data_IF_162778729861
#
_entry.id   IF_162778729861
#
_cell.length_a   1.000
_cell.length_b   1.000
_cell.length_c   1.000
_cell.angle_alpha   90.00
_cell.angle_beta   90.00
_cell.angle_gamma   90.00
#
_symmetry.space_group_name_H-M   'P 1'
#
loop_
_entity.id
_entity.type
_entity.pdbx_description
1 polymer ?
#
# COMPACT_ATOMS: atom_id res chain seq x y z
N UNK A 1 -10.55 19.40 -17.73
CA UNK A 1 -10.23 17.80 -17.68
C UNK A 1 -10.48 17.54 -16.37
N UNK A 2 -11.81 17.04 -16.04
CA UNK A 2 -11.24 16.59 -14.43
C UNK A 2 -10.90 15.54 -14.43
N UNK A 3 -9.62 15.96 -13.78
CA UNK A 3 -8.66 14.96 -13.43
C UNK A 3 -8.90 13.91 -12.02
N UNK A 4 -9.06 12.38 -12.76
CA UNK A 4 -9.44 11.49 -11.65
C UNK A 4 -7.66 11.70 -11.03
N UNK A 5 -8.07 11.36 -9.88
CA UNK A 5 -7.11 11.54 -8.93
C UNK A 5 -7.13 10.33 -8.10
N UNK A 6 -6.20 9.09 -7.48
CA UNK A 6 -6.41 8.42 -5.95
C UNK A 6 -6.02 9.03 -5.18
N UNK A 7 -6.83 8.48 -3.91
CA UNK A 7 -6.84 9.49 -3.22
C UNK A 7 -6.20 8.77 -1.68
N UNK A 8 -5.81 8.82 -0.72
CA UNK A 8 -5.66 7.84 0.40
C UNK A 8 -6.92 7.05 1.02
N UNK A 9 -7.10 6.34 2.02
CA UNK A 9 -8.70 5.96 2.78
C UNK A 9 -8.36 4.65 3.74
N UNK A 10 -9.37 5.43 5.29
CA UNK A 10 -8.90 4.84 6.09
C UNK A 10 -9.19 3.54 6.04
N UNK A 11 -7.94 2.79 6.43
CA UNK A 11 -8.42 1.41 6.66
C UNK A 11 -8.26 0.82 7.90
N UNK A 12 -8.65 -0.19 8.42
CA UNK A 12 -7.68 -0.30 10.00
C UNK A 12 -7.89 -2.05 9.33
N UNK A 13 -6.42 -2.50 9.55
CA UNK A 13 -5.63 -3.74 9.14
C UNK A 13 -4.84 -4.09 10.79
N UNK A 14 -4.95 -5.18 11.11
CA UNK A 14 -4.01 -5.99 12.29
C UNK A 14 -3.54 -6.88 12.34
N UNK A 15 -2.50 -7.55 12.55
CA UNK A 15 -1.76 -8.30 12.38
C UNK A 15 -0.31 -8.69 12.92
N UNK A 16 -0.58 -10.07 13.63
CA UNK A 16 0.19 -10.53 14.76
C UNK A 16 1.47 -10.75 13.35
N UNK A 17 2.83 -10.23 13.82
CA UNK A 17 4.12 -10.08 13.31
C UNK A 17 4.61 -11.50 13.52
N UNK A 18 5.16 -11.61 14.96
CA UNK A 18 5.87 -12.69 16.04
C UNK A 18 5.58 -12.50 17.34
N UNK A 19 6.10 -13.79 17.82
CA UNK A 19 6.50 -13.46 19.37
C UNK A 19 7.82 -13.33 19.54
N UNK A 20 8.48 -12.27 20.44
CA UNK A 20 9.92 -12.37 20.89
C UNK A 20 10.01 -12.21 22.16
N UNK A 21 10.73 -12.91 22.99
CA UNK A 21 10.70 -13.25 24.62
C UNK A 21 9.32 -13.13 25.19
N UNK A 22 8.43 -13.96 24.69
CA UNK A 22 6.99 -13.44 25.51
C UNK A 22 6.47 -12.34 24.91
N UNK A 23 6.42 -11.10 24.26
CA UNK A 23 6.19 -9.99 23.97
C UNK A 23 5.80 -9.87 22.50
N UNK A 24 4.21 -9.63 21.90
CA UNK A 24 4.08 -10.34 20.69
C UNK A 24 4.36 -8.39 19.93
N UNK A 25 4.65 -8.58 18.71
CA UNK A 25 5.19 -7.69 17.61
C UNK A 25 3.73 -7.20 16.48
N UNK A 26 3.05 -6.36 16.90
CA UNK A 26 1.84 -6.46 16.27
C UNK A 26 2.36 -5.17 15.18
N UNK A 27 1.80 -5.71 13.76
CA UNK A 27 1.42 -4.72 12.89
C UNK A 27 -0.26 -3.80 12.53
N UNK A 28 -0.05 -2.73 12.42
CA UNK A 28 -1.31 -1.86 11.99
C UNK A 28 -1.10 -1.15 10.87
N UNK A 29 -2.24 -1.32 9.86
CA UNK A 29 -2.08 -0.55 8.89
C UNK A 29 -3.53 0.86 8.86
N UNK A 30 -3.08 1.62 8.50
CA UNK A 30 -4.55 3.01 8.76
C UNK A 30 -5.00 3.62 7.57
N UNK A 31 -4.08 2.74 6.19
CA UNK A 31 -4.50 3.36 5.17
C UNK A 31 -4.39 2.40 4.03
N UNK A 32 -5.42 2.51 3.13
CA UNK A 32 -5.32 2.25 1.99
C UNK A 32 -5.51 3.48 0.74
N UNK A 33 -5.28 2.38 -0.61
CA UNK A 33 -5.81 3.39 -1.84
C UNK A 33 -7.13 3.39 -2.36
N UNK A 34 -7.79 4.48 -1.89
CA UNK A 34 -9.48 4.77 -2.69
C UNK A 34 -9.20 5.00 -4.59
N UNK A 35 -9.70 3.91 -4.87
CA UNK A 35 -10.17 3.94 -6.46
C UNK A 35 -11.62 4.26 -6.75
N UNK A 36 -11.90 5.71 -7.42
CA UNK A 36 -12.91 5.82 -7.52
C UNK A 36 -14.15 4.58 -8.74
N UNK A 37 -14.67 4.66 -8.29
CA UNK A 37 -16.15 3.49 -8.21
C UNK A 37 -16.11 3.50 -10.05
N UNK A 38 -16.06 4.78 -10.87
CA UNK A 38 -15.92 4.70 -12.25
C UNK A 38 -15.06 4.40 -12.75
N UNK A 39 -13.65 4.48 -12.40
CA UNK A 39 -12.51 4.09 -13.14
C UNK A 39 -12.69 1.88 -12.56
N UNK A 40 -13.00 1.51 -11.59
CA UNK A 40 -12.94 0.85 -10.67
C UNK A 40 -13.63 -0.45 -11.70
N UNK A 41 -15.08 -0.02 -11.97
CA UNK A 41 -16.03 -1.36 -12.62
C UNK A 41 -15.74 -0.76 -13.78
N UNK A 42 -15.05 -0.07 -14.38
CA UNK A 42 -15.07 -0.66 -15.79
C UNK A 42 -14.01 -1.73 -16.26
N UNK A 43 -14.55 -2.08 -17.83
CA UNK A 43 -14.29 -2.92 -18.03
C UNK A 43 -12.51 -3.39 -18.27
N UNK A 44 -11.80 -2.77 -18.46
CA UNK A 44 -10.46 -2.63 -18.96
C UNK A 44 -9.79 -2.51 -17.83
N UNK A 45 -10.14 -2.07 -16.32
CA UNK A 45 -9.62 -1.90 -15.08
C UNK A 45 -8.74 -2.93 -15.03
N UNK A 46 -7.40 -2.78 -14.62
CA UNK A 46 -6.29 -3.20 -13.92
C UNK A 46 -5.87 -2.63 -12.76
N UNK A 47 -5.04 -3.21 -12.12
CA UNK A 47 -4.31 -2.51 -10.78
C UNK A 47 -3.29 -3.33 -10.67
N UNK A 48 -1.98 -2.77 -10.77
CA UNK A 48 -0.47 -3.63 -10.43
C UNK A 48 0.04 -3.15 -9.73
N UNK A 49 0.34 -3.81 -8.44
CA UNK A 49 0.95 -3.17 -7.33
C UNK A 49 2.84 -3.86 -7.21
N UNK A 50 3.39 -3.13 -7.10
CA UNK A 50 4.87 -3.19 -7.00
C UNK A 50 5.39 -3.04 -5.25
N UNK A 51 5.15 -4.34 -4.77
CA UNK A 51 5.57 -4.25 -2.95
C UNK A 51 6.83 -3.97 -2.58
N UNK A 52 7.82 -5.09 -3.58
CA UNK A 52 9.00 -5.38 -3.70
C UNK A 52 9.46 -4.98 -5.00
N UNK A 53 11.26 -4.80 -5.04
CA UNK A 53 12.05 -4.01 -6.59
C UNK A 53 12.12 -5.58 -7.57
N UNK A 54 10.92 -6.66 -7.81
CA UNK A 54 10.99 -7.86 -8.17
C UNK A 54 9.98 -7.47 -9.36
N UNK A 55 8.57 -7.83 -9.23
CA UNK A 55 7.39 -7.63 -10.18
C UNK A 55 6.43 -7.20 -9.59
N UNK A 56 5.71 -6.55 -10.79
CA UNK A 56 4.29 -6.14 -10.27
C UNK A 56 3.39 -7.43 -10.35
N UNK A 57 2.04 -7.30 -9.11
CA UNK A 57 1.57 -7.94 -8.93
C UNK A 57 -0.01 -8.02 -9.57
N UNK A 58 -0.82 -8.31 -10.13
CA UNK A 58 -1.63 -7.92 -10.96
C UNK A 58 -3.10 -8.41 -9.98
N UNK A 59 -4.05 -7.60 -10.14
CA UNK A 59 -4.90 -7.20 -9.23
C UNK A 59 -6.88 -6.60 -10.06
N UNK A 60 -7.55 -7.53 -9.99
CA UNK A 60 -8.61 -7.43 -10.65
C UNK A 60 -9.97 -6.71 -9.64
N UNK A 61 -10.76 -6.43 -10.26
CA UNK A 61 -12.22 -5.63 -9.24
C UNK A 61 -12.94 -6.26 -8.27
N UNK A 62 -12.52 -8.01 -8.31
CA UNK A 62 -13.02 -8.67 -7.43
C UNK A 62 -11.89 -8.84 -5.60
N UNK A 63 -10.44 -8.56 -6.20
CA UNK A 63 -9.49 -8.33 -4.83
C UNK A 63 -9.19 -6.66 -4.13
N UNK A 64 -10.36 -6.14 -4.36
CA UNK A 64 -10.90 -4.83 -3.63
C UNK A 64 -11.75 -4.57 -3.00
N UNK A 65 -11.44 -4.21 -1.92
CA UNK A 65 -12.47 -3.69 -1.25
C UNK A 65 -13.92 -3.09 -1.69
N UNK A 66 -15.10 -3.37 -1.59
CA UNK A 66 -16.44 -2.57 -2.18
C UNK A 66 -16.76 -1.57 -1.00
N UNK A 67 -16.66 -0.59 -1.07
CA UNK A 67 -16.70 0.44 -0.15
C UNK A 67 -18.08 0.85 -0.75
N UNK A 68 -19.18 2.30 0.01
CA UNK A 68 -20.36 2.25 -0.73
C UNK A 68 -20.48 3.21 -1.50
N UNK A 69 -19.40 4.18 -1.97
CA UNK A 69 -18.93 4.74 -3.42
C UNK A 69 -18.12 4.94 -3.95
N UNK A 70 -16.86 3.94 -3.66
CA UNK A 70 -15.92 3.52 -4.02
C UNK A 70 -15.57 2.23 -3.92
N UNK A 71 -13.94 2.14 -4.39
CA UNK A 71 -13.21 0.42 -4.20
C UNK A 71 -11.82 0.79 -3.34
N UNK A 72 -11.81 0.03 -2.70
CA UNK A 72 -10.14 0.37 -1.63
C UNK A 72 -9.35 -0.71 -1.99
N UNK A 73 -8.06 -0.14 -2.36
CA UNK A 73 -7.06 -1.29 -2.45
C UNK A 73 -6.48 -1.57 -1.22
N UNK A 74 -6.49 -2.75 -0.38
CA UNK A 74 -5.77 -2.77 0.96
C UNK A 74 -4.10 -3.32 0.33
N UNK A 75 -3.31 -2.51 0.67
CA UNK A 75 -1.46 -2.44 0.98
C UNK A 75 -1.22 -3.82 1.82
N UNK A 76 -1.81 -4.05 2.78
CA UNK A 76 -1.55 -4.71 4.34
C UNK A 76 -2.68 -5.92 4.09
N UNK A 77 -3.24 -6.62 3.44
CA UNK A 77 -4.34 -7.70 3.57
C UNK A 77 -3.85 -8.66 4.52
N UNK A 78 -4.95 -8.89 5.49
CA UNK A 78 -4.24 -9.75 6.41
C UNK A 78 -3.92 -10.86 6.50
N UNK A 79 -4.92 -12.23 4.92
CA UNK A 79 -4.79 -12.87 4.36
C UNK A 79 -3.69 -12.35 3.31
N UNK A 80 -2.66 -13.26 2.87
CA UNK A 80 -1.65 -13.28 1.46
C UNK A 80 -1.07 -12.17 1.90
N UNK A 81 -0.64 -11.30 2.78
CA UNK A 81 0.40 -10.17 2.54
C UNK A 81 1.41 -10.12 1.63
N UNK A 82 1.51 -8.96 0.61
CA UNK A 82 2.49 -8.66 -0.56
C UNK A 82 3.45 -8.82 0.28
N UNK A 83 3.89 -8.43 1.72
CA UNK A 83 4.87 -8.29 2.31
C UNK A 83 5.68 -9.16 3.28
N UNK A 84 6.77 -9.90 2.92
CA UNK A 84 7.03 -10.50 4.00
C UNK A 84 7.03 -9.91 5.41
N UNK A 85 6.36 -9.36 6.49
CA UNK A 85 5.39 -8.98 7.47
C UNK A 85 6.94 -8.54 8.40
N UNK A 86 7.83 -9.46 8.67
CA UNK A 86 8.82 -9.51 9.42
C UNK A 86 9.99 -8.92 9.00
N UNK A 87 10.14 -9.23 7.65
CA UNK A 87 11.49 -8.40 6.65
C UNK A 87 11.17 -6.93 6.53
N UNK A 88 10.15 -6.74 6.37
CA UNK A 88 9.21 -5.47 5.51
C UNK A 88 9.07 -4.48 7.30
N UNK A 89 8.56 -4.96 8.88
CA UNK A 89 8.58 -4.23 9.80
C UNK A 89 10.09 -4.03 10.40
N UNK A 90 11.01 -5.16 9.94
CA UNK A 90 12.47 -4.97 10.64
C UNK A 90 13.33 -3.35 9.80
N UNK A 91 12.63 -3.70 8.19
CA UNK A 91 13.00 -2.26 7.69
C UNK A 91 12.85 -1.22 7.78
N UNK A 92 11.12 -0.90 8.12
CA UNK A 92 10.31 -0.15 7.77
C UNK A 92 10.67 1.20 9.52
N UNK A 93 11.05 0.20 10.30
CA UNK A 93 11.68 0.99 11.40
C UNK A 93 12.92 1.69 11.13
N UNK A 94 13.56 1.45 10.38
CA UNK A 94 15.17 2.53 9.84
C UNK A 94 14.80 3.66 9.04
N UNK A 95 13.85 2.99 7.71
CA UNK A 95 13.50 3.62 6.70
C UNK A 95 12.33 3.49 5.84
N UNK A 96 11.85 4.81 5.22
CA UNK A 96 10.66 4.87 4.77
C UNK A 96 10.69 4.05 3.54
N UNK A 97 9.49 3.22 3.12
CA UNK A 97 9.94 2.39 1.98
C UNK A 97 8.51 2.59 1.35
N UNK A 98 9.36 2.41 -0.44
CA UNK A 98 8.42 2.77 -1.58
C UNK A 98 7.92 2.14 -2.31
N UNK A 99 6.78 2.05 -2.56
CA UNK A 99 5.74 0.89 -3.59
C UNK A 99 5.82 1.78 -4.46
N UNK A 100 5.34 0.92 -5.71
CA UNK A 100 4.40 1.67 -7.44
C UNK A 100 3.31 0.71 -7.16
N UNK A 101 2.21 2.03 -7.93
CA UNK A 101 0.61 1.23 -8.38
C UNK A 101 0.43 2.23 -9.51
N UNK A 102 0.67 1.21 -10.58
CA UNK A 102 -0.38 1.42 -11.51
C UNK A 102 -1.58 0.68 -11.98
N UNK A 103 -2.83 1.76 -12.42
CA UNK A 103 -4.12 1.73 -12.10
C UNK A 103 -4.74 2.16 -13.75
N UNK A 104 -4.67 1.02 -15.04
CA UNK A 104 -5.43 1.22 -16.20
C UNK A 104 -6.69 1.10 -16.29
N UNK A 105 -7.57 1.71 -16.97
CA UNK A 105 -8.55 1.86 -17.19
C UNK A 105 -9.19 1.95 -18.59
N UNK A 106 -9.94 1.83 -19.51
CA UNK A 106 -10.65 2.49 -20.91
C UNK A 106 -10.81 3.88 -20.57
N UNK A 107 -11.16 4.75 -19.57
CA UNK A 107 -10.77 6.17 -18.92
C UNK A 107 -9.18 6.73 -18.75
N UNK A 108 -8.51 5.97 -18.29
CA UNK A 108 -7.54 6.35 -17.64
C UNK A 108 -6.30 5.54 -17.05
N UNK A 109 -5.05 5.90 -17.57
CA UNK A 109 -4.13 5.48 -16.88
C UNK A 109 -3.13 6.00 -15.84
N UNK A 110 -2.62 6.00 -14.80
CA UNK A 110 -2.66 6.10 -13.79
C UNK A 110 -1.16 5.57 -13.29
N UNK A 111 -0.01 6.27 -12.84
CA UNK A 111 0.91 5.32 -12.27
C UNK A 111 1.09 6.88 -11.05
N UNK A 112 1.39 5.97 -9.55
CA UNK A 112 1.73 6.33 -8.52
C UNK A 112 3.05 5.78 -7.93
N UNK A 113 3.72 6.40 -6.97
CA UNK A 113 4.73 6.28 -5.99
C UNK A 113 4.08 6.68 -4.68
N UNK A 114 3.95 5.27 -3.76
CA UNK A 114 3.40 5.35 -2.36
C UNK A 114 4.29 5.38 -1.31
N UNK A 115 5.03 6.20 -0.41
CA UNK A 115 5.70 6.28 0.49
C UNK A 115 5.37 5.53 1.63
N UNK A 116 5.24 4.66 2.65
CA UNK A 116 5.01 4.45 3.87
C UNK A 116 6.17 4.15 5.07
N UNK A 117 5.13 4.66 5.99
CA UNK A 117 6.38 4.94 7.51
C UNK A 117 6.01 4.58 8.54
N UNK A 118 6.53 4.27 9.34
CA UNK A 118 6.07 3.58 10.58
C UNK A 118 5.86 4.45 11.57
N UNK A 119 4.54 4.78 12.29
CA UNK A 119 4.52 6.04 13.64
C UNK A 119 5.78 5.95 14.42
N UNK A 120 5.89 4.52 15.02
CA UNK A 120 6.41 4.17 15.90
C UNK A 120 8.06 4.31 15.35
N UNK A 121 8.81 4.95 14.00
CA UNK A 121 9.80 5.03 13.83
C UNK A 121 10.56 5.68 14.97
N UNK A 122 11.94 4.86 15.53
CA UNK A 122 12.34 5.68 16.53
C UNK A 122 12.92 7.08 16.52
N UNK A 123 12.76 8.10 16.69
CA UNK A 123 12.53 9.32 16.45
C UNK A 123 13.55 9.15 17.96
N UNK A 124 15.32 9.45 17.38
CA UNK A 124 15.93 9.49 18.88
C UNK A 124 15.18 10.55 20.32
N UNK A 125 14.74 9.85 20.96
CA UNK A 125 14.83 10.70 22.42
C UNK A 125 14.19 9.55 23.14
N UNK A 126 15.22 9.62 23.82
CA UNK A 126 14.82 9.05 25.28
C UNK A 126 13.72 8.96 26.13
N UNK A 127 12.96 7.34 25.89
CA UNK A 127 12.82 6.72 27.13
C UNK A 127 12.30 5.41 26.60
N UNK A 128 12.83 4.19 27.62
CA UNK A 128 12.58 2.80 28.09
C UNK A 128 11.94 2.22 26.77
N UNK A 129 12.30 1.22 26.57
CA UNK A 129 11.80 0.08 25.37
C UNK A 129 11.79 0.67 23.82
N UNK A 130 12.53 -0.34 23.21
CA UNK A 130 11.96 0.13 21.69
C UNK A 130 10.63 -0.43 21.64
N UNK A 131 9.50 0.72 21.30
CA UNK A 131 8.19 0.60 20.70
C UNK A 131 7.96 -1.17 19.78
N UNK A 132 7.64 -2.03 20.01
CA UNK A 132 8.01 -3.61 18.85
C UNK A 132 6.94 -3.53 18.14
N UNK A 133 5.92 -2.64 18.28
CA UNK A 133 4.90 -2.98 17.31
C UNK A 133 4.89 -2.21 16.37
N UNK A 134 4.57 -2.13 14.78
CA UNK A 134 4.79 -1.39 14.16
C UNK A 134 3.41 0.04 13.53
N UNK A 135 3.32 0.25 13.21
CA UNK A 135 2.22 1.65 13.20
C UNK A 135 2.24 2.25 11.77
N UNK A 136 1.76 1.48 9.99
CA UNK A 136 2.23 1.77 9.11
C UNK A 136 0.77 2.93 8.41
N UNK A 137 1.74 4.09 8.10
CA UNK A 137 0.71 4.94 7.40
C UNK A 137 1.37 5.40 6.15
N UNK A 138 0.53 6.10 5.24
CA UNK A 138 0.68 6.19 3.63
C UNK A 138 1.41 7.87 3.91
N UNK A 139 2.71 7.88 4.37
CA UNK A 139 3.74 9.84 3.92
C UNK A 139 3.08 10.21 3.21
N UNK A 140 3.39 9.32 2.08
CA UNK A 140 2.99 10.50 0.26
C UNK A 140 2.06 9.21 -0.49
N UNK A 141 1.19 9.75 -1.24
CA UNK A 141 0.62 9.59 -2.64
C UNK A 141 0.79 10.23 -3.77
N UNK A 142 1.59 9.61 -4.39
CA UNK A 142 2.47 11.05 -5.74
C UNK A 142 2.21 10.29 -7.03
N UNK A 143 1.33 10.92 -7.89
CA UNK A 143 1.50 11.01 -9.69
C UNK A 143 2.73 10.70 -9.91
N UNK A 144 3.21 9.71 -10.51
CA UNK A 144 4.57 10.28 -11.64
C UNK A 144 3.81 9.41 -13.25
N UNK A 145 5.45 9.74 -13.81
CA UNK A 145 4.94 9.59 -15.23
C UNK A 145 5.94 8.10 -15.02
N UNK A 146 4.85 7.44 -16.62
CA UNK A 146 5.77 6.00 -16.69
C UNK A 146 7.00 6.07 -17.13
N UNK A 147 7.35 5.05 -16.96
CA UNK A 147 8.77 4.60 -17.91
C UNK A 147 8.82 3.82 -18.69
N UNK A 148 9.73 3.24 -19.63
CA UNK A 148 9.77 2.61 -20.67
C UNK A 148 9.42 1.02 -20.43
N UNK A 149 9.76 0.66 -18.95
CA UNK A 149 9.23 -0.29 -18.38
C UNK A 149 8.01 -1.16 -18.17
N UNK A 150 7.57 0.31 -18.14
CA UNK A 150 6.05 0.44 -17.40
C UNK A 150 5.02 -0.41 -18.79
N UNK A 151 5.22 0.14 -19.71
CA UNK A 151 5.12 0.05 -21.01
C UNK A 151 3.71 -1.68 -21.15
N UNK A 152 4.39 -2.48 -20.82
CA UNK A 152 4.36 -4.04 -20.60
C UNK A 152 2.70 -4.27 -19.83
N UNK A 153 2.25 -3.00 -19.04
CA UNK A 153 1.40 -3.15 -18.12
C UNK A 153 -0.03 -1.99 -18.75
N UNK A 154 0.10 -1.41 -19.52
CA UNK A 154 -0.51 -0.51 -20.51
C UNK A 154 -1.43 -1.33 -21.52
N UNK A 155 -0.80 -2.15 -22.09
CA UNK A 155 -1.26 -3.32 -22.89
C UNK A 155 -2.34 -4.36 -22.47
#
# INVERSE_FOLDING_TARGET
>A
MYGFKLDKEEIKSHQKVKTVNGYDIDFYAYEGLNIPKIIAEDKEFKLFFYPYKDEYLEFKLKDLIKESIDYLFNFFPEENSYFILNNFTNKIKKENHSSYIIVTSSLIDLKYKVVFKDLNKIATSSDFLPKMDCKIEIESLKQISFIPEDIKYLE
#
